data_IF_617117484551
#
_entry.id   IF_617117484551
#
_cell.length_a   1.000
_cell.length_b   1.000
_cell.length_c   1.000
_cell.angle_alpha   90.00
_cell.angle_beta   90.00
_cell.angle_gamma   90.00
#
_symmetry.space_group_name_H-M   'P 1'
#
loop_
_entity.id
_entity.type
_entity.pdbx_description
1 polymer ?
#
# COMPACT_ATOMS: atom_id res chain seq x y z
N UNK A 1 -4.23 -20.00 9.79
CA UNK A 1 -2.92 -19.99 8.79
C UNK A 1 -2.82 -18.39 7.94
N UNK A 2 -2.08 -17.41 8.70
CA UNK A 2 -2.19 -16.38 7.96
C UNK A 2 -0.70 -16.31 7.84
N UNK A 3 -0.32 -16.59 6.22
CA UNK A 3 1.20 -16.43 5.82
C UNK A 3 1.66 -15.64 5.96
N UNK A 4 1.60 -14.45 6.22
CA UNK A 4 1.99 -13.22 5.62
C UNK A 4 2.55 -12.49 4.53
N UNK A 5 1.20 -13.28 3.48
CA UNK A 5 1.86 -13.14 1.99
C UNK A 5 0.75 -11.78 1.66
N UNK A 6 0.00 -11.46 2.25
CA UNK A 6 -1.20 -10.66 2.02
C UNK A 6 -0.40 -9.02 1.86
N UNK A 7 0.49 -8.71 2.65
CA UNK A 7 1.24 -7.60 2.61
C UNK A 7 2.06 -7.44 1.71
N UNK A 8 2.73 -8.27 1.35
CA UNK A 8 4.11 -8.45 -0.25
C UNK A 8 3.21 -8.83 -1.09
N UNK A 9 2.10 -9.66 -1.25
CA UNK A 9 0.91 -8.99 -2.74
C UNK A 9 0.58 -7.84 -3.28
N UNK A 10 0.05 -7.22 -1.87
CA UNK A 10 -0.20 -5.60 -1.77
C UNK A 10 0.95 -4.91 -2.32
N UNK A 11 2.32 -5.03 -1.55
CA UNK A 11 3.44 -4.53 -2.25
C UNK A 11 3.81 -4.20 -3.76
N UNK A 12 4.22 -5.82 -3.75
CA UNK A 12 4.33 -5.41 -5.20
C UNK A 12 3.55 -5.37 -6.25
N UNK A 13 1.89 -5.07 -5.94
CA UNK A 13 1.03 -4.83 -7.15
C UNK A 13 1.07 -3.13 -7.03
N UNK A 14 1.42 -2.63 -5.55
CA UNK A 14 1.08 -1.06 -5.56
C UNK A 14 2.92 -0.79 -6.37
N UNK A 15 3.42 -1.48 -6.23
CA UNK A 15 5.12 -0.80 -6.49
C UNK A 15 4.98 -0.93 -8.32
N UNK A 16 4.32 -2.13 -8.87
CA UNK A 16 3.54 -2.00 -10.32
C UNK A 16 3.21 -1.06 -11.00
N UNK A 17 2.22 -0.67 -10.00
CA UNK A 17 1.43 0.80 -10.31
C UNK A 17 2.35 2.14 -10.04
N UNK A 18 3.50 2.04 -9.92
CA UNK A 18 4.46 2.81 -9.56
C UNK A 18 3.71 3.74 -8.44
N UNK A 19 3.11 3.23 -7.36
CA UNK A 19 2.59 3.72 -6.41
C UNK A 19 3.27 3.78 -5.08
N UNK A 20 2.65 3.90 -3.64
CA UNK A 20 3.89 4.11 -2.41
C UNK A 20 2.72 3.38 -1.63
N UNK A 21 3.23 2.81 -0.54
CA UNK A 21 3.12 1.97 0.58
C UNK A 21 3.16 2.57 1.91
N UNK A 22 2.57 3.62 2.97
CA UNK A 22 3.19 4.08 3.99
C UNK A 22 2.55 3.30 5.62
N UNK A 23 2.91 3.32 6.59
CA UNK A 23 2.25 2.09 7.59
C UNK A 23 2.69 3.73 8.79
N UNK A 24 1.51 3.86 9.02
CA UNK A 24 1.05 4.71 10.66
C UNK A 24 0.49 3.53 11.16
N UNK A 25 1.51 3.14 12.51
CA UNK A 25 1.21 2.47 13.75
C UNK A 25 1.17 3.23 15.07
N UNK A 26 0.44 2.97 15.94
CA UNK A 26 0.47 3.38 17.37
C UNK A 26 0.05 2.14 18.10
N UNK A 27 0.96 1.63 19.19
CA UNK A 27 0.79 0.44 19.95
C UNK A 27 -0.72 0.44 21.02
N UNK A 28 -1.32 1.72 20.93
CA UNK A 28 -2.64 1.42 21.21
C UNK A 28 -4.06 1.66 20.67
N UNK A 29 -3.47 2.03 19.43
CA UNK A 29 -4.41 2.63 18.42
C UNK A 29 -4.32 1.49 17.12
N UNK A 30 -3.58 0.85 16.24
CA UNK A 30 -3.79 -0.36 15.49
C UNK A 30 -2.86 0.19 14.47
N UNK A 31 -3.02 -0.12 13.41
CA UNK A 31 -1.75 0.35 12.20
C UNK A 31 -3.24 0.83 10.92
N UNK A 32 -2.57 1.98 10.68
CA UNK A 32 -3.53 2.88 9.17
C UNK A 32 -1.61 2.32 8.10
N UNK A 33 -2.52 2.01 7.30
CA UNK A 33 -2.02 2.08 5.49
C UNK A 33 -2.28 2.86 4.64
N UNK A 34 -1.66 3.91 4.33
CA UNK A 34 -2.09 4.52 3.41
C UNK A 34 -1.33 3.90 1.92
N UNK A 35 -2.32 4.13 1.11
CA UNK A 35 -1.52 3.82 -0.58
C UNK A 35 -1.95 5.26 -1.34
N UNK A 36 -0.85 5.49 -1.73
CA UNK A 36 -0.67 6.38 -2.67
C UNK A 36 -0.72 5.91 -4.44
N UNK A 37 -0.90 6.52 -5.18
CA UNK A 37 -1.27 6.05 -6.84
C UNK A 37 -0.90 7.39 -7.45
N UNK A 38 -0.04 7.47 -8.37
CA UNK A 38 0.05 8.14 -9.26
C UNK A 38 -1.54 8.55 -10.09
N UNK A 39 -1.98 9.40 -10.54
CA UNK A 39 -3.00 9.39 -11.22
C UNK A 39 -2.41 9.32 -12.89
N UNK A 40 -2.82 8.13 -13.31
CA UNK A 40 -2.28 8.26 -15.24
C UNK A 40 -2.35 9.10 -15.75
N UNK A 41 -1.62 9.25 -17.37
CA UNK A 41 -1.63 10.28 -17.86
C UNK A 41 -3.11 11.08 -18.03
N UNK A 42 -3.76 12.30 -17.47
CA UNK A 42 -4.69 12.95 -18.11
C UNK A 42 -4.31 13.33 -19.22
N UNK A 43 -4.49 12.15 -20.17
CA UNK A 43 -5.07 12.85 -21.61
C UNK A 43 -6.35 13.99 -22.11
N UNK A 44 -5.89 15.24 -22.16
CA UNK A 44 -7.20 16.07 -22.25
C UNK A 44 -8.70 15.74 -22.95
#
# INVERSE_FOLDING_TARGET
DGTGLGLSIAQRIISEHQGRLEVESSASEGAEFIITLPLGDLEP
#
